data_IF_495620358034
#
_entry.id   IF_495620358034
#
_cell.length_a   1.000
_cell.length_b   1.000
_cell.length_c   1.000
_cell.angle_alpha   90.00
_cell.angle_beta   90.00
_cell.angle_gamma   90.00
#
_symmetry.space_group_name_H-M   'P 1'
#
loop_
_entity.id
_entity.type
_entity.pdbx_description
1 polymer ?
#
# COMPACT_ATOMS: atom_id res chain seq x y z
N UNK A 1 11.94 -4.45 14.94
CA UNK A 1 12.91 -3.85 13.93
C UNK A 1 14.29 -4.39 13.49
N UNK A 2 15.57 -5.02 14.80
CA UNK A 2 16.20 -6.43 14.65
C UNK A 2 16.48 -7.18 14.10
N UNK A 3 15.65 -7.90 14.12
CA UNK A 3 15.56 -9.35 13.70
C UNK A 3 15.02 -9.05 11.98
N UNK A 4 14.08 -8.42 11.58
CA UNK A 4 13.86 -7.99 10.19
C UNK A 4 14.70 -7.38 9.45
N UNK A 5 15.13 -6.63 9.72
CA UNK A 5 16.59 -5.43 9.22
C UNK A 5 17.75 -6.80 9.36
N UNK A 6 17.84 -7.60 9.99
CA UNK A 6 19.16 -8.65 10.22
C UNK A 6 18.64 -9.62 8.88
N UNK A 7 17.51 -9.79 8.66
CA UNK A 7 16.95 -10.26 7.89
C UNK A 7 17.09 -10.40 6.47
N UNK A 8 17.06 -8.99 6.18
CA UNK A 8 16.90 -7.51 5.05
C UNK A 8 18.38 -8.14 5.05
N UNK A 9 18.99 -7.49 5.56
CA UNK A 9 20.57 -7.35 5.38
C UNK A 9 20.96 -8.80 4.87
N UNK A 10 21.15 -9.99 5.50
CA UNK A 10 21.42 -11.37 5.01
C UNK A 10 20.35 -11.50 4.09
N UNK A 11 19.81 -11.20 3.06
CA UNK A 11 18.99 -11.28 1.94
C UNK A 11 20.01 -10.38 0.46
N UNK A 12 20.69 -9.26 1.00
CA UNK A 12 20.94 -8.61 0.37
C UNK A 12 20.32 -7.24 0.18
N UNK A 13 19.30 -6.73 1.11
CA UNK A 13 18.73 -5.30 1.03
C UNK A 13 19.52 -4.80 2.14
N UNK A 14 19.93 -3.31 1.09
CA UNK A 14 20.46 -2.09 1.74
C UNK A 14 19.07 -1.67 2.52
N UNK A 15 18.20 -1.51 1.83
CA UNK A 15 17.20 -1.37 3.08
C UNK A 15 15.62 -1.25 3.02
N UNK A 16 14.24 -1.21 3.46
CA UNK A 16 13.56 -1.79 3.15
C UNK A 16 12.14 -0.63 3.65
N UNK A 17 11.33 -0.57 2.84
CA UNK A 17 9.73 0.03 3.35
C UNK A 17 9.08 -0.97 4.75
N UNK A 18 8.70 -0.12 5.66
CA UNK A 18 7.98 -0.77 6.52
C UNK A 18 6.25 -0.52 6.61
N UNK A 19 5.15 -1.86 6.32
CA UNK A 19 4.05 -1.30 6.38
C UNK A 19 3.03 -1.12 7.86
N UNK A 20 2.65 -0.23 7.93
CA UNK A 20 1.32 0.56 8.97
C UNK A 20 1.17 -0.12 9.65
N UNK A 21 0.43 -1.60 9.13
CA UNK A 21 -0.04 -2.45 9.93
C UNK A 21 0.52 -3.16 11.00
N UNK A 22 1.08 -2.42 11.78
CA UNK A 22 1.93 -2.53 13.48
C UNK A 22 0.44 -2.19 14.36
N UNK A 23 0.95 -2.40 15.72
CA UNK A 23 0.26 -1.86 16.75
C UNK A 23 0.66 -1.57 18.02
N UNK A 24 0.74 -0.17 17.84
CA UNK A 24 -0.40 0.97 17.10
C UNK A 24 0.13 0.82 15.71
N UNK A 25 -1.01 0.97 14.81
CA UNK A 25 -0.85 1.35 13.41
C UNK A 25 -0.33 3.09 12.96
N UNK A 26 0.70 3.06 12.04
CA UNK A 26 1.23 4.13 11.80
C UNK A 26 -0.10 5.19 10.97
N UNK A 27 -0.73 6.13 11.72
CA UNK A 27 -1.57 6.76 11.69
C UNK A 27 -0.99 8.33 11.36
N UNK A 28 -0.10 8.54 12.64
CA UNK A 28 -0.06 9.95 12.70
C UNK A 28 1.59 10.24 13.05
N UNK A 29 2.28 11.34 12.67
CA UNK A 29 3.07 11.58 13.25
C UNK A 29 4.19 11.44 14.07
N UNK A 30 4.02 11.21 15.28
CA UNK A 30 4.88 11.13 15.98
C UNK A 30 4.77 8.83 16.45
N UNK A 31 4.03 8.55 15.23
CA UNK A 31 4.17 7.11 15.15
C UNK A 31 5.06 7.02 14.17
N UNK A 32 5.17 7.84 13.11
CA UNK A 32 6.33 7.51 11.50
C UNK A 32 7.93 7.81 12.57
N UNK A 33 7.72 8.75 13.11
CA UNK A 33 9.10 9.60 13.83
C UNK A 33 9.38 8.27 14.85
N UNK A 34 8.68 7.79 15.11
CA UNK A 34 8.89 6.71 16.49
C UNK A 34 9.63 5.48 15.82
N UNK A 35 8.87 4.56 15.05
CA UNK A 35 9.72 4.21 13.96
C UNK A 35 10.73 4.36 13.35
N UNK A 36 10.89 6.00 13.15
CA UNK A 36 12.48 5.95 12.26
C UNK A 36 13.36 6.28 13.43
N UNK A 37 13.15 6.61 15.02
CA UNK A 37 14.24 6.65 15.66
C UNK A 37 14.29 4.92 16.37
N UNK A 38 13.33 4.03 16.15
CA UNK A 38 13.92 2.76 16.37
C UNK A 38 14.57 2.06 15.55
N UNK A 39 14.53 2.73 14.25
CA UNK A 39 15.35 2.23 12.83
C UNK A 39 17.01 2.50 13.17
N UNK A 40 17.03 3.76 13.85
CA UNK A 40 18.23 4.59 13.90
C UNK A 40 18.64 3.75 15.12
N UNK A 41 18.23 3.26 16.32
CA UNK A 41 18.93 2.52 17.55
C UNK A 41 18.79 1.09 16.92
N UNK A 42 17.98 0.56 16.07
CA UNK A 42 18.01 -1.12 16.43
C UNK A 42 18.06 -1.71 15.00
N UNK A 43 18.06 -0.89 13.81
CA UNK A 43 17.93 -1.03 12.48
C UNK A 43 19.50 -1.52 11.55
N UNK A 44 19.54 -2.50 11.15
CA UNK A 44 20.91 -2.40 10.62
C UNK A 44 20.97 -2.43 9.01
N UNK A 45 19.89 -2.23 8.24
CA UNK A 45 19.90 -1.29 7.02
C UNK A 45 18.56 -0.31 7.34
N UNK A 46 18.96 0.44 6.23
CA UNK A 46 17.78 1.73 6.07
C UNK A 46 16.46 1.19 5.75
N UNK A 47 15.38 2.27 7.21
CA UNK A 47 14.04 1.87 7.42
C UNK A 47 13.47 2.71 7.01
N UNK A 48 12.65 2.69 6.34
CA UNK A 48 11.59 4.04 5.24
C UNK A 48 10.16 3.36 6.16
N UNK A 49 9.24 4.12 6.81
CA UNK A 49 7.83 3.94 6.98
C UNK A 49 7.43 4.13 5.79
N UNK A 50 6.05 3.50 5.50
CA UNK A 50 4.69 3.74 4.99
C UNK A 50 3.78 4.46 6.17
N UNK A 51 2.89 5.57 5.79
CA UNK A 51 2.16 5.59 6.61
C UNK A 51 0.48 4.89 6.19
N UNK A 52 -0.55 4.92 7.28
CA UNK A 52 -1.72 4.08 6.67
C UNK A 52 -2.87 5.52 6.02
N UNK A 53 -3.32 4.88 5.24
CA UNK A 53 -4.17 5.62 4.80
C UNK A 53 -5.19 6.33 5.45
N UNK A 54 -6.06 4.85 6.16
CA UNK A 54 -7.22 5.56 7.43
C UNK A 54 -6.82 5.90 8.70
N UNK A 55 -7.13 6.10 9.50
CA UNK A 55 -6.86 6.07 11.27
C UNK A 55 -7.21 4.50 11.30
N UNK A 56 -6.15 3.90 12.29
CA UNK A 56 -6.13 2.88 12.68
C UNK A 56 -6.39 1.91 11.52
N UNK A 57 -5.83 2.31 10.06
CA UNK A 57 -6.47 1.21 9.32
C UNK A 57 -7.51 0.50 9.04
N UNK A 58 -8.85 1.49 9.46
CA UNK A 58 -10.44 1.42 9.52
C UNK A 58 -11.01 1.04 7.81
N UNK A 59 -10.14 2.26 7.11
CA UNK A 59 -11.37 2.20 5.56
C UNK A 59 -12.22 3.14 6.12
N UNK A 60 -12.04 3.83 7.07
CA UNK A 60 -13.22 5.08 6.99
C UNK A 60 -13.08 6.47 7.18
N UNK A 61 -12.19 7.02 8.03
CA UNK A 61 -11.59 8.34 7.61
C UNK A 61 -9.89 8.60 7.32
N UNK A 62 -9.66 9.63 6.99
CA UNK A 62 -8.44 9.80 6.52
C UNK A 62 -7.46 10.04 7.71
N UNK A 63 -6.33 9.24 7.45
CA UNK A 63 -5.30 9.42 8.50
C UNK A 63 -4.67 11.17 8.45
N UNK A 64 -3.63 11.60 9.04
CA UNK A 64 -2.80 12.34 9.01
C UNK A 64 -2.26 12.33 7.95
N UNK A 65 -2.51 12.62 6.65
CA UNK A 65 -1.30 12.26 5.45
C UNK A 65 -0.27 13.10 5.84
N UNK A 66 -0.70 14.14 5.06
CA UNK A 66 0.91 15.67 5.63
C UNK A 66 1.37 15.80 6.48
N UNK A 67 1.15 15.32 7.70
CA UNK A 67 1.86 15.00 8.59
C UNK A 67 2.82 14.44 8.96
N UNK A 68 2.48 12.60 8.44
CA UNK A 68 2.89 11.79 7.96
C UNK A 68 4.28 11.81 7.28
N UNK A 69 3.67 12.53 5.92
CA UNK A 69 4.48 12.98 4.89
C UNK A 69 6.16 13.96 5.60
N UNK A 70 5.69 14.74 6.44
CA UNK A 70 6.69 16.13 7.01
C UNK A 70 7.59 15.43 7.80
N UNK A 71 6.89 14.18 8.68
CA UNK A 71 7.71 13.72 9.75
C UNK A 71 8.33 12.13 8.97
N UNK A 72 8.41 11.89 7.91
CA UNK A 72 9.38 10.97 6.98
C UNK A 72 8.93 9.35 6.42
N UNK A 73 7.28 10.00 6.48
CA UNK A 73 6.53 8.59 5.72
C UNK A 73 6.95 8.90 4.40
N UNK A 74 7.55 7.92 3.36
CA UNK A 74 7.56 7.78 2.27
C UNK A 74 6.86 7.37 1.00
N UNK A 75 5.11 6.62 1.66
CA UNK A 75 4.41 6.08 1.01
C UNK A 75 2.96 5.89 2.05
N UNK A 76 1.89 5.83 1.26
CA UNK A 76 0.76 5.25 1.94
C UNK A 76 0.01 4.01 1.69
N UNK A 77 -0.54 3.08 2.91
CA UNK A 77 -1.16 2.08 2.83
C UNK A 77 -2.23 1.79 3.54
N UNK A 78 -2.90 1.04 2.94
CA UNK A 78 -3.77 0.12 4.43
C UNK A 78 -3.73 -1.07 3.98
N UNK A 79 -2.32 -1.91 4.05
CA UNK A 79 -2.12 -2.84 4.30
C UNK A 79 -2.15 -3.66 4.85
N UNK A 80 -3.13 -5.23 4.69
CA UNK A 80 -4.04 -6.11 4.97
C UNK A 80 -5.60 -5.63 5.65
N UNK A 81 -5.90 -4.43 5.53
CA UNK A 81 -6.66 -4.31 5.70
C UNK A 81 -7.68 -3.17 3.94
N UNK A 82 -8.00 -3.51 2.77
CA UNK A 82 -8.26 -2.81 2.09
C UNK A 82 -8.99 -1.85 2.11
N UNK A 83 -8.99 -0.39 1.41
CA UNK A 83 -9.70 1.01 1.48
C UNK A 83 -11.00 -0.21 0.78
N UNK A 84 -12.65 -0.06 1.44
CA UNK A 84 -13.37 -0.64 0.60
C UNK A 84 -14.23 0.62 -0.07
N UNK A 85 -14.04 2.17 0.31
CA UNK A 85 -14.94 3.19 -0.27
C UNK A 85 -13.52 3.81 -1.33
N UNK A 86 -14.64 3.48 -2.70
CA UNK A 86 -13.77 4.18 -3.95
C UNK A 86 -13.24 5.54 -3.33
N UNK A 87 -14.27 6.25 -2.72
CA UNK A 87 -14.26 7.79 -2.39
C UNK A 87 -12.84 8.06 -1.32
N UNK A 88 -12.78 7.54 -0.53
CA UNK A 88 -11.78 7.31 0.37
C UNK A 88 -10.56 7.11 -0.19
N UNK A 89 -10.35 6.02 -0.95
CA UNK A 89 -9.29 6.03 -2.29
C UNK A 89 -8.78 7.33 -2.93
N UNK A 90 -9.91 7.58 -3.89
CA UNK A 90 -10.00 9.21 -4.36
C UNK A 90 -9.42 10.35 -3.75
N UNK A 91 -9.84 10.49 -2.38
CA UNK A 91 -9.53 11.26 -1.31
C UNK A 91 -7.92 10.83 -0.99
N UNK A 92 -7.43 9.90 -0.95
CA UNK A 92 -5.91 9.38 -0.43
C UNK A 92 -5.31 9.96 -1.19
N UNK A 93 -5.32 9.22 -2.77
CA UNK A 93 -4.53 9.72 -3.99
C UNK A 93 -4.55 11.48 -4.22
N UNK A 94 -5.67 12.17 -4.05
CA UNK A 94 -5.61 13.88 -3.93
C UNK A 94 -4.47 13.91 -2.89
N UNK A 95 -4.54 13.83 -1.28
CA UNK A 95 -3.77 14.34 -0.49
C UNK A 95 -2.43 13.99 -0.89
N UNK A 96 -1.72 12.29 -1.21
CA UNK A 96 -0.83 11.96 -1.64
C UNK A 96 0.02 12.97 -2.76
N UNK A 97 -0.82 13.64 -3.76
CA UNK A 97 -0.24 14.05 -4.76
C UNK A 97 0.17 15.20 -4.17
N UNK A 98 -0.01 15.85 -3.57
CA UNK A 98 -0.09 17.37 -2.38
C UNK A 98 1.74 16.86 -1.93
N UNK A 99 2.06 15.69 -1.41
CA UNK A 99 3.23 15.76 -0.82
C UNK A 99 4.19 14.95 -1.67
N UNK A 100 3.82 14.49 -2.85
CA UNK A 100 4.15 13.78 -3.59
C UNK A 100 4.65 12.12 -3.00
N UNK A 101 3.88 11.73 -2.42
CA UNK A 101 3.71 10.53 -2.02
C UNK A 101 3.24 9.71 -2.75
N UNK A 102 3.56 8.25 -2.99
CA UNK A 102 2.84 7.02 -4.10
C UNK A 102 2.32 6.34 -2.61
N UNK A 103 1.24 6.31 -3.40
CA UNK A 103 -0.72 5.08 -2.67
C UNK A 103 -0.51 3.48 -2.99
N UNK A 104 -0.05 3.09 -2.39
CA UNK A 104 0.02 1.76 -2.34
C UNK A 104 -1.54 1.13 -2.04
N UNK A 105 -1.52 0.28 -2.31
CA UNK A 105 -2.92 -0.47 -2.06
C UNK A 105 -2.88 -2.09 -1.90
N UNK A 106 -3.30 -2.86 -0.89
CA UNK A 106 -3.65 -4.01 -0.95
C UNK A 106 -4.97 -4.58 -1.69
N UNK A 107 -5.18 -4.41 -2.73
CA UNK A 107 -5.99 -4.94 -3.69
C UNK A 107 -6.74 -5.87 -3.33
N UNK A 108 -7.76 -6.10 -2.39
CA UNK A 108 -8.63 -7.02 -2.08
C UNK A 108 -10.22 -6.82 -1.86
N UNK A 109 -11.24 -6.97 -2.88
CA UNK A 109 -12.50 -7.20 -2.69
C UNK A 109 -13.15 -8.27 -1.27
N UNK A 110 -13.37 -7.21 -0.35
CA UNK A 110 -13.65 -8.29 0.61
C UNK A 110 -15.28 -9.12 0.73
N UNK A 111 -16.08 -8.49 -0.27
CA UNK A 111 -17.59 -9.14 -0.33
C UNK A 111 -16.95 -10.85 -1.72
N UNK A 112 -16.02 -10.26 -1.90
CA UNK A 112 -15.44 -11.84 -2.91
C UNK A 112 -14.39 -12.67 -2.14
N UNK A 113 -13.81 -12.04 -1.52
CA UNK A 113 -12.82 -12.53 -0.50
C UNK A 113 -13.24 -13.28 0.50
N UNK A 114 -13.91 -13.11 1.27
CA UNK A 114 -14.72 -12.83 2.68
C UNK A 114 -14.45 -14.69 2.76
N UNK A 115 -13.59 -15.38 3.90
CA UNK A 115 -13.61 -16.54 4.55
C UNK A 115 -13.42 -17.07 3.46
N UNK A 116 -12.46 -16.94 2.54
CA UNK A 116 -11.38 -17.87 1.58
C UNK A 116 -10.30 -17.61 2.32
N UNK A 117 -9.59 -18.91 1.97
CA UNK A 117 -8.37 -19.13 2.37
C UNK A 117 -6.98 -19.32 1.83
N UNK A 118 -6.92 -19.82 0.58
CA UNK A 118 -6.18 -20.03 -0.87
C UNK A 118 -6.87 -19.79 -2.15
N UNK A 119 -6.11 -19.36 -3.39
CA UNK A 119 -6.78 -19.50 -4.67
C UNK A 119 -8.07 -20.33 -4.90
N UNK A 120 -8.61 -19.88 -5.39
CA UNK A 120 -10.14 -20.65 -5.81
C UNK A 120 -9.54 -21.39 -7.27
N UNK A 121 -9.38 -22.47 -7.17
CA UNK A 121 -9.07 -23.50 -8.62
C UNK A 121 -9.17 -24.77 -7.97
N UNK A 122 -8.80 -25.92 -8.88
CA UNK A 122 -8.47 -27.08 -9.07
C UNK A 122 -8.09 -27.51 -7.87
N UNK A 123 -6.98 -27.00 -7.22
CA UNK A 123 -6.50 -27.35 -5.61
C UNK A 123 -7.68 -26.73 -4.49
N UNK A 124 -8.63 -26.24 -4.40
CA UNK A 124 -9.77 -25.65 -3.29
C UNK A 124 -10.23 -26.18 -3.66
N UNK A 125 -10.87 -26.85 -4.82
CA UNK A 125 -11.92 -27.67 -4.70
C UNK A 125 -11.57 -29.00 -4.41
N UNK A 126 -10.77 -29.52 -4.98
CA UNK A 126 -10.09 -30.97 -4.05
C UNK A 126 -9.62 -31.11 -3.17
N UNK A 127 -9.37 -30.00 -2.54
CA UNK A 127 -9.11 -30.21 -0.46
C UNK A 127 -10.23 -29.39 0.10
N UNK A 128 -11.36 -29.27 -0.50
CA UNK A 128 -12.73 -28.73 0.19
C UNK A 128 -12.47 -27.80 0.54
N UNK A 129 -11.89 -26.55 0.56
CA UNK A 129 -11.55 -25.47 0.98
C UNK A 129 -12.14 -24.10 0.64
N UNK A 130 -12.55 -23.37 1.23
CA UNK A 130 -13.53 -21.78 0.31
C UNK A 130 -12.00 -21.16 -0.66
N UNK A 131 -12.01 -20.65 -1.71
CA UNK A 131 -11.29 -20.31 -2.77
C UNK A 131 -11.71 -18.84 -2.46
N UNK A 132 -10.71 -18.03 -3.01
CA UNK A 132 -10.48 -16.51 -3.35
C UNK A 132 -10.48 -16.36 -4.95
N UNK A 133 -11.72 -16.23 -5.36
CA UNK A 133 -11.88 -15.53 -6.65
C UNK A 133 -10.60 -14.58 -6.90
N UNK A 134 -10.08 -14.67 -8.22
CA UNK A 134 -8.76 -13.86 -8.97
C UNK A 134 -9.62 -12.62 -9.26
N UNK A 135 -11.22 -12.34 -9.56
CA UNK A 135 -11.91 -10.98 -9.22
C UNK A 135 -11.65 -9.97 -8.34
N UNK A 136 -12.02 -11.07 -7.20
CA UNK A 136 -11.29 -10.01 -5.49
C UNK A 136 -10.25 -9.03 -5.64
N UNK A 137 -9.00 -9.28 -6.44
CA UNK A 137 -8.27 -8.66 -6.37
C UNK A 137 -8.53 -7.72 -7.34
N UNK A 138 -8.86 -8.21 -8.98
CA UNK A 138 -9.21 -7.67 -9.90
C UNK A 138 -9.84 -6.24 -10.20
N UNK A 139 -10.54 -6.17 -9.20
CA UNK A 139 -12.44 -5.31 -9.06
C UNK A 139 -11.11 -4.20 -8.36
N UNK A 140 -10.59 -4.11 -7.57
CA UNK A 140 -9.59 -2.94 -6.84
C UNK A 140 -8.82 -2.39 -7.74
N UNK A 141 -7.99 -3.59 -8.04
CA UNK A 141 -6.72 -3.03 -9.33
C UNK A 141 -7.26 -1.97 -10.29
N UNK A 142 -8.29 -2.80 -11.52
CA UNK A 142 -9.48 -1.59 -11.98
C UNK A 142 -10.00 -0.60 -11.25
N UNK A 143 -10.36 -0.34 -10.49
CA UNK A 143 -10.85 0.74 -9.84
C UNK A 143 -9.92 1.77 -9.26
N UNK A 144 -8.21 1.27 -8.81
CA UNK A 144 -7.79 1.83 -8.29
C UNK A 144 -6.63 2.98 -9.84
N UNK A 145 -6.80 2.21 -11.00
CA UNK A 145 -6.20 2.37 -12.19
C UNK A 145 -7.11 3.63 -12.30
N UNK A 146 -8.58 3.53 -12.47
CA UNK A 146 -9.34 4.91 -12.99
C UNK A 146 -9.44 5.95 -12.29
N UNK A 147 -9.03 5.38 -10.80
CA UNK A 147 -9.43 6.80 -9.96
C UNK A 147 -7.84 7.08 -10.10
N UNK A 148 -6.45 6.61 -10.09
CA UNK A 148 -5.58 7.33 -10.15
C UNK A 148 -5.50 7.89 -11.96
N UNK A 149 -5.67 7.72 -12.40
CA UNK A 149 -5.83 8.36 -14.56
C UNK A 149 -6.54 9.70 -13.92
N UNK A 150 -7.98 9.68 -12.94
CA UNK A 150 -8.47 10.84 -12.88
C UNK A 150 -7.95 12.09 -11.86
N UNK A 151 -7.43 11.37 -10.88
CA UNK A 151 -6.43 12.17 -9.87
C UNK A 151 -5.12 12.69 -9.93
N UNK A 152 -4.41 11.50 -11.49
CA UNK A 152 -3.38 12.45 -12.18
C UNK A 152 -2.03 11.42 -11.65
N UNK A 153 -0.92 11.06 -12.24
CA UNK A 153 0.17 10.40 -11.87
C UNK A 153 0.84 10.28 -11.02
N UNK A 154 0.41 9.13 -9.95
CA UNK A 154 1.35 9.25 -8.24
C UNK A 154 1.04 7.99 -7.81
N UNK A 155 -0.30 7.07 -7.84
CA UNK A 155 -0.20 6.07 -7.05
C UNK A 155 0.34 4.55 -8.36
N UNK A 156 0.74 3.85 -7.20
CA UNK A 156 1.09 2.32 -7.72
C UNK A 156 0.74 1.51 -6.64
N UNK A 157 0.51 0.45 -7.42
CA UNK A 157 -0.58 -0.58 -6.57
C UNK A 157 0.56 -1.79 -6.59
N UNK A 158 0.21 -2.36 -5.29
CA UNK A 158 1.66 -3.16 -4.47
C UNK A 158 1.24 -4.53 -4.93
N UNK A 159 0.22 -5.03 -4.69
CA UNK A 159 0.19 -6.57 -4.47
C UNK A 159 -0.33 -7.36 -5.45
N UNK A 160 0.07 -7.01 -6.93
CA UNK A 160 -0.60 -7.75 -8.13
C UNK A 160 0.27 -9.28 -8.23
N UNK A 161 -0.15 -10.47 -8.42
CA UNK A 161 0.64 -11.42 -8.60
C UNK A 161 0.06 -11.75 -10.23
N UNK A 162 -0.56 -10.87 -10.71
CA UNK A 162 -0.66 -10.85 -12.29
C UNK A 162 0.03 -9.75 -13.32
N UNK A 163 1.15 -10.43 -13.43
CA UNK A 163 1.80 -9.68 -14.55
C UNK A 163 2.08 -8.27 -14.40
N UNK A 164 3.62 -7.90 -14.32
CA UNK A 164 4.17 -7.04 -15.01
C UNK A 164 4.68 -5.33 -14.30
N UNK A 165 5.57 -5.03 -13.99
CA UNK A 165 6.41 -3.64 -13.36
C UNK A 165 5.72 -2.44 -14.25
N UNK A 166 5.12 -1.79 -13.47
CA UNK A 166 4.76 -0.67 -13.74
C UNK A 166 5.49 0.18 -12.99
N UNK A 167 6.62 0.98 -13.54
CA UNK A 167 7.26 1.47 -12.98
C UNK A 167 6.80 3.65 -13.87
N UNK A 168 5.74 4.60 -13.49
CA UNK A 168 5.91 5.46 -13.81
C UNK A 168 7.34 6.12 -13.83
N UNK A 169 8.36 6.49 -14.74
CA UNK A 169 9.15 7.27 -15.36
C UNK A 169 9.27 7.39 -16.44
N UNK A 170 8.81 8.25 -17.59
CA UNK A 170 8.81 9.00 -18.65
C UNK A 170 8.12 8.25 -19.69
N UNK A 171 6.94 8.85 -19.89
CA UNK A 171 6.04 8.35 -21.07
C UNK A 171 4.84 9.26 -21.60
N UNK A 172 4.51 10.44 -20.99
CA UNK A 172 3.50 11.22 -21.29
C UNK A 172 3.48 12.57 -21.73
N UNK A 173 4.36 12.90 -22.71
CA UNK A 173 4.30 14.14 -23.44
C UNK A 173 3.11 13.57 -24.66
N UNK A 174 2.18 14.42 -24.57
CA UNK A 174 1.41 14.11 -25.30
C UNK A 174 1.70 15.90 -26.39
N UNK A 175 2.08 15.72 -27.34
CA UNK A 175 2.61 16.85 -28.36
C UNK A 175 1.09 17.62 -28.09
N UNK A 176 1.13 18.54 -27.85
CA UNK A 176 0.15 19.74 -27.92
C UNK A 176 0.47 20.24 -29.63
N UNK A 177 -1.40 20.12 -30.08
CA UNK A 177 -1.56 20.87 -31.50
C UNK A 177 -1.35 21.57 -31.90
N UNK A 178 0.10 22.19 -32.24
CA UNK A 178 0.17 23.59 -33.34
C UNK A 178 -0.03 23.41 -34.63
#
# INVERSE_FOLDING_TARGET
MRTGTAAAVRGGFVGVVCMPNTRPVIDSAPLVAHVLDLAAREGLCRVWPAGAITKGSAGEELAEIGEMAQAGAVAITDDGRPVDRAETMRQAMIYARQFDLPVMDHCEDRSLSAGGVMHEGRVSSLLGLKGIPAAAEEVHVARDILLALETGPGSTCSTSPAAGRWSWSAGARRRAPG
#
